data_IF_178301621936
#
_entry.id   IF_178301621936
#
_cell.length_a   1.000
_cell.length_b   1.000
_cell.length_c   1.000
_cell.angle_alpha   90.00
_cell.angle_beta   90.00
_cell.angle_gamma   90.00
#
_symmetry.space_group_name_H-M   'P 1'
#
loop_
_entity.id
_entity.type
_entity.pdbx_description
1 polymer ?
#
# COMPACT_ATOMS: atom_id res chain seq x y z
N UNK A 1 24.12 -4.15 -7.46
CA UNK A 1 24.13 -5.45 -7.38
C UNK A 1 23.06 -5.98 -8.00
N UNK A 2 22.79 -6.38 -8.93
CA UNK A 2 21.12 -7.31 -9.11
C UNK A 2 20.80 -8.32 -8.34
N UNK A 3 19.60 -7.63 -7.75
CA UNK A 3 18.83 -8.69 -7.17
C UNK A 3 17.88 -9.70 -7.49
N UNK A 4 17.57 -11.00 -7.47
CA UNK A 4 16.60 -11.49 -8.12
C UNK A 4 15.11 -11.34 -7.79
N UNK A 5 14.83 -11.71 -8.85
CA UNK A 5 12.95 -11.13 -8.15
C UNK A 5 12.38 -12.05 -6.87
N UNK A 6 12.81 -13.70 -7.03
CA UNK A 6 12.46 -14.09 -5.99
C UNK A 6 12.94 -14.05 -4.50
N UNK A 7 13.91 -13.45 -4.53
CA UNK A 7 14.78 -12.12 -3.20
C UNK A 7 14.11 -11.54 -3.11
N UNK A 8 13.71 -10.21 -4.15
CA UNK A 8 12.94 -9.16 -3.94
C UNK A 8 11.48 -9.10 -3.00
N UNK A 9 10.80 -10.31 -3.76
CA UNK A 9 9.46 -10.76 -3.43
C UNK A 9 9.81 -11.49 -1.65
N UNK A 10 10.80 -12.24 -1.05
CA UNK A 10 11.33 -12.57 0.01
C UNK A 10 11.36 -10.94 0.88
N UNK A 11 11.32 -10.25 0.52
CA UNK A 11 11.67 -8.98 1.10
C UNK A 11 10.16 -8.02 1.26
N UNK A 12 9.65 -8.21 -0.04
CA UNK A 12 8.72 -7.79 -0.03
C UNK A 12 7.15 -8.34 0.48
N UNK A 13 7.44 -9.87 0.82
CA UNK A 13 6.71 -10.57 1.45
C UNK A 13 7.19 -12.02 2.40
N UNK A 14 7.25 -10.73 3.77
CA UNK A 14 8.65 -11.81 4.82
C UNK A 14 7.33 -12.70 5.74
N UNK A 15 5.82 -12.50 5.40
CA UNK A 15 4.96 -13.06 6.18
C UNK A 15 4.37 -13.94 5.07
N UNK A 16 4.27 -13.88 3.94
CA UNK A 16 3.49 -14.94 2.83
C UNK A 16 4.47 -16.18 2.63
N UNK A 17 3.66 -17.25 3.15
CA UNK A 17 4.38 -18.57 2.96
C UNK A 17 5.30 -18.32 0.94
N UNK A 18 6.55 -19.23 1.60
CA UNK A 18 6.78 -19.05 -0.22
C UNK A 18 6.10 -19.87 -1.05
N UNK A 19 6.16 -18.96 -2.16
CA UNK A 19 5.46 -18.84 -3.20
C UNK A 19 3.78 -19.62 -3.48
N UNK A 20 3.02 -19.64 -3.41
CA UNK A 20 2.46 -19.03 -4.11
C UNK A 20 2.61 -18.44 -5.85
N UNK A 21 2.47 -19.15 -7.45
CA UNK A 21 2.77 -19.27 -8.22
C UNK A 21 2.55 -17.32 -8.99
N UNK A 22 3.48 -17.39 -9.27
CA UNK A 22 3.24 -15.74 -10.00
C UNK A 22 3.47 -15.54 -11.41
N UNK A 23 2.35 -15.48 -12.32
CA UNK A 23 2.84 -15.35 -13.47
C UNK A 23 2.54 -13.58 -13.78
N UNK A 24 4.10 -13.32 -13.72
CA UNK A 24 4.35 -11.42 -13.84
C UNK A 24 4.25 -11.07 -15.16
N UNK A 25 3.75 -10.36 -15.57
CA UNK A 25 3.32 -9.06 -16.91
C UNK A 25 3.00 -10.30 -17.93
N UNK A 26 1.73 -11.13 -17.46
CA UNK A 26 0.59 -12.17 -18.53
C UNK A 26 0.38 -10.56 -19.16
N UNK A 27 0.07 -9.74 -19.37
CA UNK A 27 0.49 -8.09 -20.04
C UNK A 27 0.88 -7.38 -19.54
N UNK A 28 2.12 -6.70 -20.47
CA UNK A 28 2.97 -5.97 -20.17
C UNK A 28 2.61 -4.06 -20.89
N UNK A 29 2.61 -3.26 -20.03
CA UNK A 29 2.17 -1.83 -20.78
C UNK A 29 3.55 -1.53 -21.24
N UNK A 30 2.98 -0.65 -22.51
CA UNK A 30 3.87 0.61 -22.90
C UNK A 30 3.24 1.83 -22.75
N UNK A 31 4.45 2.20 -21.86
CA UNK A 31 4.32 3.84 -21.78
C UNK A 31 5.77 4.79 -21.70
N UNK A 32 5.41 6.05 -21.92
CA UNK A 32 6.59 6.97 -22.02
C UNK A 32 6.58 7.44 -20.14
N UNK A 33 7.49 8.04 -20.33
CA UNK A 33 8.92 7.43 -19.30
C UNK A 33 8.69 8.92 -17.68
N UNK A 34 7.13 9.31 -17.71
CA UNK A 34 6.85 10.33 -16.96
C UNK A 34 5.72 10.57 -16.05
N UNK A 35 5.07 9.26 -16.15
CA UNK A 35 3.40 9.29 -15.61
C UNK A 35 3.49 8.36 -14.36
N UNK A 36 2.44 8.99 -13.58
CA UNK A 36 2.24 8.51 -11.72
C UNK A 36 1.77 6.43 -12.38
N UNK A 37 2.13 5.81 -11.83
CA UNK A 37 1.53 4.62 -11.81
C UNK A 37 0.43 4.25 -10.71
N UNK A 38 -0.67 4.09 -11.84
CA UNK A 38 -1.97 3.56 -10.40
C UNK A 38 -1.11 1.70 -9.93
N UNK A 39 -1.07 1.58 -8.49
CA UNK A 39 -0.77 0.27 -8.32
C UNK A 39 -2.08 -0.62 -7.42
N UNK A 40 -2.45 -1.27 -7.58
CA UNK A 40 -3.54 -2.57 -7.55
C UNK A 40 -3.16 -3.25 -7.67
N UNK A 41 -4.59 -3.72 -6.35
CA UNK A 41 -5.06 -5.44 -6.71
C UNK A 41 -6.61 -5.52 -6.58
N UNK A 42 -6.70 -7.24 -7.20
CA UNK A 42 -7.95 -7.32 -6.95
C UNK A 42 -8.52 -9.11 -7.18
N UNK A 43 -9.54 -9.59 -6.95
CA UNK A 43 -9.81 -10.81 -6.87
C UNK A 43 -10.25 -11.27 -8.13
N UNK A 44 -10.13 -12.53 -9.14
CA UNK A 44 -10.12 -12.70 -10.07
C UNK A 44 -11.77 -12.39 -10.53
N UNK A 45 -12.40 -13.28 -9.59
CA UNK A 45 -14.32 -12.00 -10.11
C UNK A 45 -14.03 -11.27 -10.40
N UNK A 46 -13.41 -10.67 -9.91
CA UNK A 46 -13.80 -9.16 -10.06
C UNK A 46 -13.23 -8.27 -11.05
N UNK A 47 -12.34 -8.75 -12.06
CA UNK A 47 -11.62 -8.58 -12.98
C UNK A 47 -12.43 -7.42 -14.09
N UNK A 48 -13.16 -7.97 -14.53
CA UNK A 48 -14.28 -7.15 -15.27
C UNK A 48 -14.30 -5.90 -14.85
N UNK A 49 -14.56 -5.37 -13.67
CA UNK A 49 -15.07 -4.11 -13.09
C UNK A 49 -13.96 -3.46 -12.89
N UNK A 50 -12.48 -4.16 -12.67
CA UNK A 50 -11.49 -3.70 -12.42
C UNK A 50 -10.88 -3.06 -13.76
N UNK A 51 -10.93 -3.73 -15.03
CA UNK A 51 -10.50 -3.26 -16.39
C UNK A 51 -11.23 -1.67 -16.80
N UNK A 52 -12.68 -1.61 -16.42
CA UNK A 52 -13.51 -0.54 -16.81
C UNK A 52 -12.36 0.47 -16.13
N UNK A 53 -12.60 0.57 -15.06
CA UNK A 53 -12.18 1.47 -14.04
C UNK A 53 -10.27 1.45 -14.15
N UNK A 54 -9.82 0.58 -14.77
CA UNK A 54 -8.53 0.73 -14.85
C UNK A 54 -7.96 1.48 -16.22
N UNK A 55 -9.02 1.64 -17.38
CA UNK A 55 -9.22 1.89 -18.37
C UNK A 55 -9.39 3.33 -18.82
N UNK A 56 -9.96 3.90 -17.31
CA UNK A 56 -10.31 5.21 -16.89
C UNK A 56 -9.42 6.18 -16.04
N UNK A 57 -8.20 5.08 -15.69
CA UNK A 57 -6.73 6.02 -15.54
C UNK A 57 -6.12 6.08 -16.81
N UNK A 58 -5.43 7.85 -16.51
CA UNK A 58 -4.77 8.47 -17.38
C UNK A 58 -3.42 8.43 -17.67
N UNK A 59 -2.98 7.31 -16.74
CA UNK A 59 -1.56 6.84 -16.90
C UNK A 59 -1.31 5.68 -16.71
N UNK A 60 -0.18 5.05 -16.66
CA UNK A 60 0.03 3.57 -16.17
C UNK A 60 -0.61 2.65 -14.83
N UNK A 61 -0.83 1.36 -15.04
CA UNK A 61 -1.63 0.88 -14.61
C UNK A 61 -0.45 -0.91 -13.91
N UNK A 62 -0.30 -0.70 -12.85
CA UNK A 62 -0.06 -1.97 -12.69
C UNK A 62 -0.92 -2.76 -12.02
N UNK A 63 -1.45 -3.77 -11.86
CA UNK A 63 -2.70 -4.38 -11.32
C UNK A 63 -2.51 -6.01 -11.25
N UNK A 64 -2.47 -6.40 -9.86
CA UNK A 64 -2.37 -7.83 -9.19
C UNK A 64 -3.50 -8.24 -9.56
N UNK A 65 -3.96 -9.37 -10.02
CA UNK A 65 -5.41 -10.61 -9.91
C UNK A 65 -4.78 -11.82 -8.95
N UNK A 66 -5.57 -11.54 -8.23
CA UNK A 66 -5.50 -12.38 -7.12
C UNK A 66 -5.90 -13.98 -7.19
N UNK A 67 -5.81 -14.87 -7.26
CA UNK A 67 -6.65 -16.38 -7.52
C UNK A 67 -6.38 -17.43 -6.55
N UNK A 68 -7.52 -18.26 -6.53
CA UNK A 68 -7.24 -19.56 -5.41
C UNK A 68 -7.18 -20.87 -6.57
N UNK A 69 -7.53 -20.40 -8.06
CA UNK A 69 -7.42 -21.37 -9.27
C UNK A 69 -5.83 -21.78 -9.38
N UNK A 70 -5.65 -22.63 -9.46
CA UNK A 70 -4.87 -24.04 -9.03
C UNK A 70 -3.93 -23.32 -10.52
N UNK A 71 -2.22 -23.43 -10.40
CA UNK A 71 -2.09 -22.82 -11.59
C UNK A 71 -1.91 -23.96 -13.46
N UNK A 72 -2.19 -24.90 -13.01
CA UNK A 72 -2.57 -26.18 -14.23
C UNK A 72 -3.96 -26.31 -14.06
N UNK A 73 -5.14 -25.78 -13.71
CA UNK A 73 -6.64 -26.09 -13.98
C UNK A 73 -7.08 -25.30 -15.21
N UNK A 74 -7.91 -26.10 -15.37
CA UNK A 74 -8.68 -25.26 -16.68
C UNK A 74 -9.50 -23.61 -16.70
N UNK A 75 -9.64 -23.25 -15.23
CA UNK A 75 -10.38 -22.16 -14.32
C UNK A 75 -9.06 -20.81 -14.78
N UNK A 76 -7.99 -21.38 -14.22
CA UNK A 76 -6.83 -20.75 -14.39
C UNK A 76 -6.23 -20.63 -15.89
N UNK A 77 -6.38 -21.33 -16.63
CA UNK A 77 -5.93 -21.31 -17.90
C UNK A 77 -7.12 -19.93 -18.71
N UNK A 78 -8.41 -20.02 -18.25
CA UNK A 78 -9.46 -19.86 -18.43
C UNK A 78 -9.59 -18.17 -17.95
N UNK A 79 -9.05 -17.91 -17.00
CA UNK A 79 -8.55 -16.54 -16.45
C UNK A 79 -7.54 -15.94 -17.78
N UNK A 80 -6.49 -16.48 -17.97
CA UNK A 80 -5.26 -15.88 -18.42
C UNK A 80 -6.03 -15.44 -19.78
N UNK A 81 -6.56 -16.44 -19.95
CA UNK A 81 -6.82 -16.37 -21.79
C UNK A 81 -7.85 -15.06 -21.82
N UNK A 82 -8.75 -15.07 -21.17
CA UNK A 82 -9.84 -13.78 -20.61
C UNK A 82 -8.91 -12.50 -20.34
N UNK A 83 -7.93 -12.46 -19.44
CA UNK A 83 -7.25 -11.30 -19.68
C UNK A 83 -6.20 -10.88 -20.82
N UNK A 84 -6.04 -11.79 -21.52
CA UNK A 84 -4.84 -11.73 -22.73
C UNK A 84 -6.50 -11.14 -24.09
N UNK A 85 -7.19 -11.39 -23.88
CA UNK A 85 -8.19 -10.97 -24.69
C UNK A 85 -9.08 -9.99 -24.37
N UNK A 86 -8.96 -9.55 -23.05
CA UNK A 86 -9.96 -8.46 -22.86
C UNK A 86 -9.14 -7.11 -22.57
N UNK A 87 -7.91 -7.76 -22.07
CA UNK A 87 -6.86 -6.29 -21.94
C UNK A 87 -6.97 -5.33 -23.32
N UNK A 88 -7.06 -4.28 -23.50
CA UNK A 88 -6.80 -3.65 -25.37
C UNK A 88 -5.71 -2.21 -24.84
N UNK A 89 -6.26 -1.99 -23.18
CA UNK A 89 -4.94 -0.62 -23.12
C UNK A 89 -3.82 -0.97 -22.89
N UNK A 90 -3.00 -0.17 -23.65
CA UNK A 90 -1.67 0.07 -23.85
C UNK A 90 -1.35 0.70 -22.52
N UNK A 91 -1.81 1.28 -21.62
CA UNK A 91 -1.33 1.56 -20.47
C UNK A 91 -1.22 0.01 -19.23
N UNK A 92 -1.97 -0.61 -19.87
CA UNK A 92 -2.31 -1.72 -18.28
C UNK A 92 -1.06 -2.84 -18.00
N UNK A 93 -0.11 -2.96 -17.16
CA UNK A 93 0.53 -3.91 -17.03
C UNK A 93 -0.67 -4.89 -15.43
N UNK A 94 -0.61 -6.30 -16.25
CA UNK A 94 -1.55 -7.66 -15.60
C UNK A 94 -0.45 -8.44 -14.91
N UNK A 95 -0.57 -8.66 -13.41
CA UNK A 95 0.13 -9.93 -12.67
C UNK A 95 -0.88 -10.81 -12.28
N UNK A 96 -0.88 -12.09 -12.27
CA UNK A 96 -1.54 -13.29 -12.01
C UNK A 96 -0.52 -13.88 -10.62
N UNK A 97 -1.13 -13.69 -9.35
CA UNK A 97 -0.65 -14.27 -8.48
C UNK A 97 -1.81 -15.49 -7.73
N UNK A 98 -1.18 -16.53 -7.52
CA UNK A 98 -1.90 -18.06 -7.43
C UNK A 98 -2.16 -18.64 -5.41
N UNK A 99 -2.76 -17.78 -5.07
CA UNK A 99 -2.62 -17.95 -3.44
C UNK A 99 -3.58 -19.21 -2.93
N UNK A 100 -3.28 -20.08 -2.18
CA UNK A 100 -3.65 -21.05 -1.45
C UNK A 100 -5.66 -20.54 -0.84
N UNK A 101 -5.86 -19.60 -0.42
CA UNK A 101 -7.28 -18.95 -0.49
C UNK A 101 -6.47 -16.98 -0.31
N UNK A 102 -8.33 -16.73 -0.63
CA UNK A 102 -8.62 -15.82 -1.08
C UNK A 102 -9.07 -15.31 0.02
N UNK A 103 -9.71 -15.77 0.96
CA UNK A 103 -10.41 -15.23 2.52
C UNK A 103 -9.35 -14.99 3.51
N UNK A 104 -7.95 -15.11 3.46
CA UNK A 104 -7.10 -14.47 4.15
C UNK A 104 -5.96 -13.90 3.83
N UNK A 105 -6.50 -12.79 2.72
CA UNK A 105 -5.24 -12.51 1.66
C UNK A 105 -4.50 -11.28 2.57
N UNK A 106 -3.62 -11.31 1.95
CA UNK A 106 -2.04 -10.20 2.23
C UNK A 106 -2.67 -8.86 1.35
N UNK A 107 -3.48 -8.16 1.82
CA UNK A 107 -3.65 -6.71 0.93
C UNK A 107 -2.76 -6.41 0.78
N UNK A 108 -1.82 -5.47 1.87
CA UNK A 108 -0.63 -4.60 1.89
C UNK A 108 0.23 -5.35 0.79
N UNK A 109 0.84 -6.63 1.44
CA UNK A 109 1.46 -7.47 0.21
C UNK A 109 0.82 -7.44 -1.22
N UNK A 110 -0.18 -7.40 -1.77
CA UNK A 110 -0.77 -7.60 -3.12
C UNK A 110 -0.70 -6.43 -3.86
N UNK A 111 -0.62 -4.73 -2.99
CA UNK A 111 -0.52 -3.58 -3.08
C UNK A 111 1.44 -3.62 -3.62
N UNK A 112 1.81 -3.74 -2.58
CA UNK A 112 3.40 -4.06 -2.81
C UNK A 112 3.55 -4.59 -4.18
N UNK A 113 3.34 -5.83 -4.62
CA UNK A 113 3.58 -6.60 -5.75
C UNK A 113 3.25 -5.69 -6.86
N UNK A 114 2.05 -5.21 -7.22
CA UNK A 114 1.82 -3.91 -7.89
C UNK A 114 2.85 -2.61 -7.84
N UNK A 115 3.28 -2.33 -6.76
CA UNK A 115 4.69 -1.06 -6.70
C UNK A 115 5.68 -1.82 -7.37
N UNK A 116 5.89 -3.12 -7.02
CA UNK A 116 6.96 -3.62 -7.17
C UNK A 116 7.71 -3.90 -8.84
N UNK A 117 6.07 -3.99 -9.17
CA UNK A 117 6.00 -4.16 -11.38
C UNK A 117 5.86 -2.77 -11.45
N UNK A 118 5.28 -1.63 -10.61
CA UNK A 118 5.04 -0.52 -11.40
C UNK A 118 6.18 -0.05 -12.47
N UNK A 119 6.19 0.66 -13.50
CA UNK A 119 7.23 0.18 -14.37
C UNK A 119 7.66 1.89 -14.65
N UNK A 120 6.81 2.62 -13.35
CA UNK A 120 7.43 4.68 -13.73
C UNK A 120 8.25 4.24 -12.28
N UNK A 121 9.17 5.91 -12.10
CA UNK A 121 9.68 6.13 -10.63
C UNK A 121 8.13 6.36 -9.34
N UNK A 122 7.07 6.98 -9.76
CA UNK A 122 6.14 7.32 -9.29
C UNK A 122 4.71 6.81 -8.85
N UNK A 123 4.16 5.99 -7.35
CA UNK A 123 3.39 5.33 -7.86
C UNK A 123 1.95 5.81 -6.55
N UNK A 124 1.10 5.66 -7.06
CA UNK A 124 -0.04 5.89 -6.26
C UNK A 124 -0.66 4.19 -5.97
N UNK A 125 -0.58 4.22 -4.46
CA UNK A 125 -0.85 2.93 -4.54
C UNK A 125 -2.66 3.23 -3.14
N UNK A 126 -3.43 2.48 -3.91
CA UNK A 126 -4.86 2.36 -3.78
C UNK A 126 -5.02 0.78 -2.59
N UNK A 127 -5.17 1.23 -1.50
CA UNK A 127 -4.91 -0.07 -0.32
C UNK A 127 -6.52 -0.61 -0.70
N UNK A 128 -7.71 -0.12 -1.22
CA UNK A 128 -9.04 -0.67 -1.91
C UNK A 128 -8.85 -0.70 -3.26
N UNK A 129 -10.27 -1.13 -3.43
CA UNK A 129 -10.75 -1.00 -5.43
C UNK A 129 -10.23 0.24 -5.85
N UNK A 130 -10.30 0.40 -7.41
CA UNK A 130 -9.98 1.75 -7.75
C UNK A 130 -11.46 2.71 -7.72
N UNK A 131 -10.90 3.86 -7.55
CA UNK A 131 -11.96 4.84 -7.11
C UNK A 131 -13.17 4.90 -8.44
N UNK A 132 -14.42 4.32 -8.33
CA UNK A 132 -15.43 4.33 -9.19
C UNK A 132 -15.33 5.63 -10.20
N UNK A 133 -14.73 5.16 -11.80
CA UNK A 133 -14.61 6.37 -12.46
C UNK A 133 -15.56 7.38 -12.46
N UNK A 134 -16.73 6.57 -12.43
CA UNK A 134 -17.74 7.83 -12.44
C UNK A 134 -17.74 9.07 -11.50
N UNK A 135 -17.20 8.58 -10.54
CA UNK A 135 -17.18 9.65 -9.05
C UNK A 135 -15.76 10.03 -9.57
N UNK A 136 -14.85 9.71 -9.51
CA UNK A 136 -13.02 10.35 -9.59
C UNK A 136 -12.33 11.03 -10.68
N UNK A 137 -12.68 12.50 -10.86
CA UNK A 137 -11.84 13.42 -11.85
C UNK A 137 -10.57 12.92 -10.97
N UNK A 138 -9.84 11.86 -11.35
CA UNK A 138 -8.47 11.64 -11.49
C UNK A 138 -7.51 13.07 -11.48
N UNK A 139 -7.92 13.67 -12.76
CA UNK A 139 -7.36 14.63 -13.39
C UNK A 139 -7.06 15.72 -12.42
N UNK A 140 -8.32 16.36 -11.70
CA UNK A 140 -8.64 17.23 -10.74
C UNK A 140 -7.24 17.46 -9.61
N UNK A 141 -7.17 16.14 -9.40
CA UNK A 141 -6.32 16.09 -7.86
C UNK A 141 -4.63 15.37 -8.11
N UNK A 142 -4.66 14.98 -9.86
CA UNK A 142 -3.76 14.69 -10.47
C UNK A 142 -2.25 15.97 -10.65
N UNK A 143 -3.46 17.10 -11.01
CA UNK A 143 -2.98 18.52 -11.17
C UNK A 143 -2.29 19.03 -10.19
N UNK A 144 -3.19 18.68 -8.71
CA UNK A 144 -2.55 18.92 -7.43
C UNK A 144 -1.20 18.61 -6.77
N UNK A 145 -0.74 17.10 -7.34
CA UNK A 145 0.53 16.99 -6.98
C UNK A 145 1.68 17.68 -7.75
N UNK A 146 2.66 17.49 -6.39
CA UNK A 146 4.01 18.33 -6.98
C UNK A 146 4.93 17.07 -7.87
N UNK A 147 5.35 18.43 -8.89
CA UNK A 147 5.92 17.93 -10.36
C UNK A 147 7.00 16.88 -9.57
N UNK A 148 8.09 17.17 -8.88
CA UNK A 148 8.68 16.07 -7.94
C UNK A 148 8.17 15.33 -6.58
N UNK A 149 8.01 14.33 -6.04
CA UNK A 149 7.07 13.67 -5.56
C UNK A 149 8.47 12.92 -3.85
N UNK A 150 8.77 13.79 -3.98
CA UNK A 150 10.60 13.80 -2.35
C UNK A 150 9.99 12.72 -1.11
N UNK A 151 8.47 12.94 -1.13
CA UNK A 151 7.72 12.77 0.77
C UNK A 151 6.38 11.80 0.18
N UNK A 152 5.51 11.00 0.71
CA UNK A 152 4.40 10.53 0.52
C UNK A 152 3.83 11.52 0.64
N UNK A 153 2.73 11.43 -0.38
CA UNK A 153 1.41 12.49 -0.40
C UNK A 153 0.24 11.47 -0.08
N UNK A 154 -0.29 11.50 1.17
CA UNK A 154 -1.99 10.97 1.29
C UNK A 154 -3.14 11.51 0.59
N UNK A 155 -3.72 11.17 0.10
CA UNK A 155 -4.77 11.46 -0.52
C UNK A 155 -5.92 11.07 0.45
N UNK A 156 -6.49 12.45 0.50
CA UNK A 156 -7.62 12.97 1.74
C UNK A 156 -8.93 13.97 1.81
N UNK A 157 -9.52 14.18 2.78
CA UNK A 157 -10.56 15.12 3.02
C UNK A 157 -9.74 16.31 3.21
N UNK A 158 -8.70 16.76 3.76
CA UNK A 158 -8.23 17.64 4.52
C UNK A 158 -6.61 17.76 4.08
N UNK A 159 -6.31 19.15 4.75
CA UNK A 159 -4.43 19.13 5.19
C UNK A 159 -4.15 18.89 6.34
N UNK A 160 -3.34 17.63 7.04
CA UNK A 160 -3.29 17.20 8.11
C UNK A 160 -2.04 17.68 8.77
N UNK A 161 -2.53 18.34 10.04
CA UNK A 161 -0.73 18.44 10.72
C UNK A 161 -0.56 17.68 11.55
N UNK A 162 -1.29 16.54 12.30
CA UNK A 162 -1.38 15.65 12.67
C UNK A 162 -1.36 13.96 12.62
N UNK A 163 -1.54 13.14 12.54
CA UNK A 163 -1.75 11.98 12.21
C UNK A 163 -2.98 11.59 12.04
N UNK A 164 -4.17 11.97 11.33
CA UNK A 164 -5.50 11.78 11.66
C UNK A 164 -5.78 11.17 10.38
N UNK A 165 -5.61 10.34 9.36
CA UNK A 165 -5.69 10.22 7.98
C UNK A 165 -7.00 9.15 7.83
N UNK A 166 -7.44 9.56 6.85
CA UNK A 166 -8.74 8.48 6.80
C UNK A 166 -8.61 7.01 6.39
N UNK A 167 -9.46 6.19 7.47
CA UNK A 167 -9.17 4.70 6.45
C UNK A 167 -9.02 4.67 5.01
N UNK A 168 -8.01 3.56 4.87
CA UNK A 168 -7.74 3.46 3.37
C UNK A 168 -7.73 4.59 2.24
N UNK A 169 -7.18 5.59 3.00
CA UNK A 169 -6.45 6.80 2.07
C UNK A 169 -5.38 6.29 1.57
N UNK A 170 -5.66 6.41 0.00
CA UNK A 170 -4.38 6.14 -1.42
C UNK A 170 -3.19 6.76 -0.63
N UNK A 171 -2.45 6.77 -1.10
CA UNK A 171 -0.79 7.21 -1.30
C UNK A 171 0.14 7.08 -2.20
N UNK A 172 0.08 8.29 -2.50
CA UNK A 172 1.48 8.44 -3.63
C UNK A 172 2.87 8.86 -3.18
N UNK A 173 3.85 7.93 -3.40
CA UNK A 173 5.41 7.71 -3.56
C UNK A 173 6.05 7.17 -4.71
N UNK A 174 7.39 7.92 -4.51
CA UNK A 174 8.32 7.26 -5.24
C UNK A 174 8.25 5.60 -4.87
N UNK A 175 8.19 4.98 -6.13
CA UNK A 175 8.70 3.04 -6.39
C UNK A 175 9.26 2.62 -5.16
N UNK A 176 10.66 3.49 -5.15
CA UNK A 176 11.68 2.76 -4.41
C UNK A 176 11.88 3.60 -3.23
N UNK A 177 10.34 4.10 -2.84
CA UNK A 177 10.55 4.27 -1.42
C UNK A 177 11.00 3.37 -0.02
N UNK A 178 11.56 3.45 0.85
CA UNK A 178 12.01 2.16 1.42
C UNK A 178 11.15 2.18 2.98
N UNK A 179 10.10 2.40 2.92
CA UNK A 179 9.12 1.90 3.59
C UNK A 179 8.07 0.74 2.45
N UNK A 180 7.54 -0.56 2.73
CA UNK A 180 7.01 -0.99 2.23
C UNK A 180 5.65 -1.55 3.51
N UNK A 181 4.73 -1.50 2.87
CA UNK A 181 3.10 -1.80 3.21
C UNK A 181 2.99 -3.51 4.02
N UNK A 182 3.59 -3.90 5.06
CA UNK A 182 3.98 -5.36 5.72
C UNK A 182 2.25 -5.97 6.77
N UNK A 183 1.60 -6.36 6.35
CA UNK A 183 0.64 -7.22 7.62
C UNK A 183 1.66 -8.07 8.28
N UNK A 184 1.65 -7.15 9.22
CA UNK A 184 2.42 -7.46 11.06
C UNK A 184 1.04 -8.29 11.50
N UNK A 185 -0.02 -8.25 11.34
CA UNK A 185 -1.07 -8.63 12.44
C UNK A 185 -2.18 -9.85 11.63
N UNK A 186 -1.68 -10.56 10.10
CA UNK A 186 -2.34 -11.26 9.79
C UNK A 186 -3.17 -12.16 10.67
N UNK A 187 -3.09 -12.97 11.88
CA UNK A 187 -4.23 -13.39 12.64
C UNK A 187 -5.07 -12.90 12.98
N UNK A 188 -5.52 -11.22 12.93
CA UNK A 188 -6.49 -10.33 13.13
C UNK A 188 -7.05 -9.60 12.28
N UNK A 189 -6.97 -10.16 10.85
CA UNK A 189 -7.35 -10.05 9.98
C UNK A 189 -7.93 -8.64 9.39
N UNK A 190 -7.35 -7.41 9.66
CA UNK A 190 -8.24 -5.98 9.32
C UNK A 190 -7.71 -5.14 8.44
N UNK A 191 -7.93 -5.40 7.33
CA UNK A 191 -7.50 -4.83 5.74
C UNK A 191 -7.12 -2.94 6.44
N UNK A 192 -8.09 -2.66 6.96
CA UNK A 192 -8.43 -1.15 7.63
C UNK A 192 -7.02 -0.24 8.26
N UNK A 193 -7.03 -1.23 9.08
CA UNK A 193 -5.79 -1.34 10.17
C UNK A 193 -4.92 -1.55 10.05
N UNK A 194 -4.67 -2.48 9.14
CA UNK A 194 -3.52 -3.39 8.52
C UNK A 194 -2.33 -1.51 7.44
N UNK A 195 -3.79 -1.01 6.82
CA UNK A 195 -3.01 0.09 6.08
C UNK A 195 -2.82 1.06 6.79
N UNK A 196 -3.95 1.47 7.92
CA UNK A 196 -3.45 2.74 9.02
C UNK A 196 -2.11 2.17 9.67
N UNK A 197 -1.92 1.33 10.12
CA UNK A 197 0.06 1.14 10.76
C UNK A 197 0.73 1.40 9.58
N UNK A 198 0.45 0.72 7.94
CA UNK A 198 1.16 1.35 7.33
C UNK A 198 1.34 2.94 7.04
N UNK A 199 0.36 3.57 6.96
CA UNK A 199 -0.07 5.20 6.56
C UNK A 199 1.12 5.72 7.99
N UNK A 200 0.70 5.47 9.11
CA UNK A 200 1.47 5.63 10.69
C UNK A 200 3.00 5.36 10.04
N UNK A 201 3.55 4.49 10.17
CA UNK A 201 5.30 4.06 9.28
C UNK A 201 5.67 5.21 8.13
N UNK A 202 4.70 5.73 7.10
CA UNK A 202 5.13 6.28 6.32
C UNK A 202 5.47 7.66 7.11
N UNK A 203 4.40 8.02 7.85
CA UNK A 203 3.84 9.12 8.73
C UNK A 203 5.48 9.83 9.40
N UNK A 204 5.99 8.45 10.06
CA UNK A 204 7.07 8.37 10.86
C UNK A 204 8.45 9.06 10.40
N UNK A 205 8.52 8.07 8.90
CA UNK A 205 9.55 7.95 8.41
C UNK A 205 10.09 9.29 7.44
N UNK A 206 8.66 9.86 7.04
CA UNK A 206 8.60 10.96 7.16
C UNK A 206 8.78 12.13 7.38
N UNK A 207 8.91 11.81 8.71
CA UNK A 207 9.19 13.14 10.13
C UNK A 207 8.17 14.16 10.35
N UNK A 208 6.94 13.51 9.66
CA UNK A 208 5.75 14.70 9.50
C UNK A 208 5.74 15.40 8.28
N UNK A 209 6.57 15.41 7.24
CA UNK A 209 6.55 16.01 6.34
C UNK A 209 5.90 15.56 5.00
N UNK A 210 4.96 14.54 5.03
CA UNK A 210 3.88 14.11 4.56
C UNK A 210 2.90 15.16 4.15
N UNK A 211 2.59 15.09 2.95
CA UNK A 211 1.71 16.05 2.25
C UNK A 211 -0.09 15.37 2.59
N UNK A 212 -0.67 15.85 2.53
CA UNK A 212 -2.26 15.56 2.22
C UNK A 212 -2.76 16.29 1.56
N UNK A 213 -3.31 15.70 0.31
CA UNK A 213 -4.29 16.36 -0.64
C UNK A 213 -5.70 15.91 -0.45
N UNK A 214 -6.09 17.12 -0.56
CA UNK A 214 -7.88 17.16 -0.47
C UNK A 214 -8.15 16.60 -2.09
N UNK A 215 -9.17 15.47 -1.80
CA UNK A 215 -9.56 14.62 -2.97
C UNK A 215 -10.98 14.77 -2.79
N UNK A 216 -11.60 15.36 -3.30
CA UNK A 216 -13.28 15.49 -3.09
C UNK A 216 -13.62 14.15 -3.79
N UNK A 217 -14.70 13.11 -3.12
CA UNK A 217 -15.06 11.81 -3.51
C UNK A 217 -14.11 10.48 -3.93
N UNK A 218 -12.70 10.69 -2.74
CA UNK A 218 -12.09 9.45 -3.02
C UNK A 218 -12.68 8.41 -2.05
N UNK A 219 -13.22 7.49 -2.47
CA UNK A 219 -13.94 6.45 -2.40
C UNK A 219 -12.66 5.92 -1.00
N UNK A 220 -13.45 5.19 -0.21
CA UNK A 220 -12.55 5.08 0.88
C UNK A 220 -13.68 4.29 2.09
N UNK A 221 -13.85 3.26 1.58
CA UNK A 221 -15.08 2.39 2.68
C UNK A 221 -15.95 1.91 1.46
N UNK A 222 -16.06 0.10 1.26
CA UNK A 222 -16.93 -0.45 0.50
C UNK A 222 -18.05 -0.13 2.07
N UNK A 223 -19.53 0.05 1.56
CA UNK A 223 -20.57 0.16 2.63
C UNK A 223 -20.41 -1.41 2.82
N UNK A 224 -19.61 -1.44 3.88
CA UNK A 224 -18.86 -2.65 4.78
C UNK A 224 -20.47 -3.50 4.97
N UNK A 225 -20.42 -4.67 3.55
CA UNK A 225 -21.71 -5.63 3.62
C UNK A 225 -20.90 -6.79 4.86
N UNK A 226 -20.73 -7.06 6.14
CA UNK A 226 -20.43 -8.21 7.11
C UNK A 226 -18.73 -7.92 7.29
N UNK A 227 -18.43 -6.59 8.21
CA UNK A 227 -17.31 -7.14 8.68
C UNK A 227 -16.99 -8.69 9.33
N UNK A 228 -16.52 -9.05 9.23
CA UNK A 228 -16.81 -10.34 10.13
C UNK A 228 -16.84 -10.14 11.83
N UNK A 229 -17.41 -10.31 12.68
CA UNK A 229 -17.54 -10.31 14.06
C UNK A 229 -16.53 -10.44 14.91
N UNK A 230 -15.48 -9.79 14.70
CA UNK A 230 -14.43 -9.34 15.44
C UNK A 230 -14.41 -9.23 16.75
N UNK A 231 -13.93 -10.67 17.33
CA UNK A 231 -14.75 -10.18 19.11
C UNK A 231 -13.87 -9.37 19.75
N UNK A 232 -14.32 -8.90 20.67
CA UNK A 232 -13.50 -7.74 21.83
C UNK A 232 -12.44 -8.00 22.12
N UNK A 233 -12.08 -9.47 22.29
CA UNK A 233 -10.32 -9.93 22.59
C UNK A 233 -9.76 -9.47 21.64
N UNK A 234 -9.80 -10.28 20.60
CA UNK A 234 -9.48 -10.33 18.98
C UNK A 234 -8.95 -8.64 18.91
N UNK A 235 -9.85 -7.83 18.73
CA UNK A 235 -9.73 -6.24 18.52
C UNK A 235 -8.75 -6.12 19.78
N UNK A 236 -8.77 -6.00 21.22
CA UNK A 236 -8.40 -5.78 22.00
C UNK A 236 -6.50 -6.10 22.16
N UNK A 237 -6.54 -7.27 21.79
CA UNK A 237 -5.27 -8.33 21.05
C UNK A 237 -4.61 -7.71 20.29
N UNK A 238 -4.93 -7.10 19.33
CA UNK A 238 -4.58 -6.24 17.93
C UNK A 238 -4.20 -4.61 18.32
N UNK A 239 -4.97 -4.20 18.81
CA UNK A 239 -4.76 -2.52 19.66
C UNK A 239 -3.54 -2.58 20.21
N UNK A 240 -2.96 -3.87 21.17
CA UNK A 240 -1.70 -3.90 22.23
C UNK A 240 -0.64 -4.54 20.92
N UNK A 241 -0.52 -5.21 20.40
CA UNK A 241 0.13 -5.56 19.12
C UNK A 241 0.68 -4.43 17.97
N UNK A 242 -0.04 -3.50 17.64
CA UNK A 242 -0.56 -2.08 16.91
C UNK A 242 0.52 -1.57 17.75
N UNK A 243 -0.22 -0.87 19.41
CA UNK A 243 0.89 -0.03 20.21
C UNK A 243 2.22 -0.54 20.08
N UNK A 244 2.61 -1.99 20.44
CA UNK A 244 4.23 -2.04 20.54
C UNK A 244 4.82 -1.76 19.61
N UNK A 245 4.43 -2.77 18.32
CA UNK A 245 5.00 -2.00 16.98
C UNK A 245 4.98 -0.47 16.91
N UNK A 246 4.26 0.30 16.72
CA UNK A 246 4.15 1.28 16.78
C UNK A 246 5.49 1.99 17.87
N UNK A 247 5.66 1.61 19.25
CA UNK A 247 6.84 1.38 20.15
C UNK A 247 8.46 1.27 19.57
N UNK A 248 8.43 -0.01 19.50
CA UNK A 248 9.14 -0.41 18.57
C UNK A 248 10.27 0.01 17.45
N UNK A 249 8.93 0.65 16.40
CA UNK A 249 9.45 1.12 15.12
C UNK A 249 9.98 2.93 15.82
N UNK A 250 9.24 3.65 17.15
CA UNK A 250 9.84 4.31 17.14
C UNK A 250 11.22 4.69 18.02
N UNK A 251 11.16 3.50 18.54
CA UNK A 251 12.95 3.23 19.17
C UNK A 251 13.69 3.50 18.27
N UNK A 252 13.25 2.29 17.27
CA UNK A 252 14.26 1.78 15.89
C UNK A 252 14.81 3.04 14.76
N UNK A 253 13.58 4.15 15.40
CA UNK A 253 13.76 5.33 14.13
C UNK A 253 14.41 5.98 14.64
N UNK A 254 14.57 6.49 16.42
CA UNK A 254 15.15 7.39 17.20
C UNK A 254 16.63 6.52 17.14
N UNK A 255 16.90 5.75 17.26
CA UNK A 255 18.47 4.96 16.94
C UNK A 255 19.16 5.02 15.95
N UNK A 256 18.27 4.93 14.58
CA UNK A 256 19.14 5.36 13.28
C UNK A 256 19.45 6.31 13.43
N UNK A 257 18.17 7.81 13.85
CA UNK A 257 18.63 8.97 13.92
C UNK A 257 20.01 9.55 14.95
N UNK A 258 20.48 8.50 15.81
CA UNK A 258 21.54 8.98 16.62
C UNK A 258 22.68 8.68 16.30
N UNK A 259 22.81 7.33 15.23
CA UNK A 259 23.61 6.86 14.54
C UNK A 259 24.12 7.78 13.63
N UNK A 260 23.76 8.88 12.77
CA UNK A 260 24.37 9.37 12.50
C UNK A 260 25.21 10.57 12.85
N UNK A 261 26.82 10.36 12.62
CA UNK A 261 27.29 11.43 13.44
C UNK A 261 27.22 12.64 13.46
N UNK A 262 27.09 13.34 12.19
CA UNK A 262 26.82 14.77 11.40
C UNK A 262 25.61 14.66 10.95
N UNK A 263 24.45 15.76 11.44
CA UNK A 263 22.82 15.92 11.04
C UNK A 263 23.00 17.35 10.68
N UNK A 264 22.69 17.39 9.60
CA UNK A 264 22.15 18.51 8.75
C UNK A 264 20.88 19.87 10.01
N UNK A 265 21.12 20.80 9.65
CA UNK A 265 20.21 21.71 10.42
C UNK A 265 18.37 20.91 10.20
N UNK A 266 18.10 20.50 8.91
CA UNK A 266 16.95 19.67 8.47
C UNK A 266 16.51 18.37 9.25
N UNK A 267 17.73 17.75 9.68
CA UNK A 267 18.03 16.70 9.91
C UNK A 267 17.67 16.42 11.26
N UNK A 268 18.41 17.35 12.05
CA UNK A 268 18.14 18.22 13.53
C UNK A 268 16.64 18.20 13.62
N UNK A 269 16.27 19.01 12.77
CA UNK A 269 14.20 19.04 13.62
C UNK A 269 13.42 17.90 13.02
N UNK A 270 13.91 17.51 11.91
CA UNK A 270 13.72 15.83 11.85
C UNK A 270 13.80 15.14 13.02
N UNK A 271 14.83 15.13 13.41
CA UNK A 271 15.50 14.39 15.01
C UNK A 271 14.52 14.83 15.93
N UNK A 272 14.22 16.36 16.01
CA UNK A 272 13.21 16.64 17.18
C UNK A 272 11.68 16.11 17.14
N UNK A 273 11.21 16.58 15.87
CA UNK A 273 9.74 15.69 15.99
C UNK A 273 10.26 14.72 15.69
N UNK A 274 10.53 13.73 15.74
CA UNK A 274 10.26 12.04 16.39
C UNK A 274 9.95 11.92 17.34
N UNK A 275 11.48 12.82 18.19
CA UNK A 275 11.42 12.55 19.56
C UNK A 275 9.96 13.03 20.19
N UNK A 276 9.61 14.37 19.54
CA UNK A 276 8.20 14.43 19.72
C UNK A 276 7.03 13.66 19.44
N UNK A 277 6.65 13.71 18.86
CA UNK A 277 5.79 12.60 17.61
C UNK A 277 6.44 10.89 18.56
N UNK A 278 6.95 10.46 18.57
CA UNK A 278 7.53 9.19 19.35
C UNK A 278 6.79 9.21 21.04
N UNK A 279 7.22 10.12 21.54
CA UNK A 279 7.09 10.55 22.92
C UNK A 279 5.45 10.36 23.33
N UNK A 280 4.63 11.23 22.56
CA UNK A 280 2.98 10.68 22.26
C UNK A 280 2.72 9.53 21.97
N UNK A 281 3.04 8.11 21.67
CA UNK A 281 3.46 6.87 21.38
C UNK A 281 3.88 6.01 22.23
N UNK A 282 4.65 6.21 22.73
CA UNK A 282 5.34 5.93 24.42
C UNK A 282 4.69 6.11 25.75
N UNK A 283 4.03 7.11 25.49
CA UNK A 283 3.38 7.40 27.24
C UNK A 283 2.09 7.07 27.03
N UNK A 284 1.61 6.56 26.48
CA UNK A 284 0.23 6.65 26.18
C UNK A 284 -0.47 5.21 27.41
N UNK A 285 -1.77 5.43 27.10
CA UNK A 285 -2.16 4.53 28.21
C UNK A 285 -2.08 2.85 27.32
N UNK A 286 -1.19 2.29 27.65
CA UNK A 286 -0.60 0.68 27.43
C UNK A 286 1.45 1.15 27.18
N UNK A 287 1.36 1.97 27.64
CA UNK A 287 3.17 2.18 27.53
C UNK A 287 3.84 0.98 27.91
N UNK A 288 4.76 0.23 27.68
CA UNK A 288 5.47 -0.84 28.45
C UNK A 288 6.82 0.02 28.45
N UNK A 289 7.29 -0.31 30.03
CA UNK A 289 8.39 0.48 30.11
C UNK A 289 9.03 -0.35 29.84
N UNK A 290 9.97 0.06 29.15
CA UNK A 290 11.49 -0.80 28.47
C UNK A 290 12.54 -0.07 29.55
N UNK A 291 13.27 -1.04 30.53
CA UNK A 291 13.84 -0.68 31.27
C UNK A 291 15.25 -1.45 30.47
#
# INVERSE_FOLDING_TARGET
MNISISQRLSVAFPNLPPPAHLDAFVVQAHYHQSDLTACLWIEDFRITAALVSASAWPGPVSLVVVTANEPNSTEYRDLLGYIATKVTTENLSVHVLHVRSISGGSYNAYVNMARFFAPTSQVVLFPDDIPNPETSSHASWLDKLPVEITHPVVLGNGTHKAFSLRPLSPVVLLRDHPVWCTERFYLFGSRTLDWEDCLWQLWLESAGDAASIAVPHVVGGPKSTTAPLVSSHTMKTRLRWSTRYRTEACVLAMKRAQALDSLTKLEKRHLQWRKKFCREVTVGPGAIEVS
#
